data_IF_745350511837
#
_entry.id   IF_745350511837
#
_cell.length_a   1.000
_cell.length_b   1.000
_cell.length_c   1.000
_cell.angle_alpha   90.00
_cell.angle_beta   90.00
_cell.angle_gamma   90.00
#
_symmetry.space_group_name_H-M   'P 1'
#
loop_
_entity.id
_entity.type
_entity.pdbx_description
1 polymer ?
#
# COMPACT_ATOMS: atom_id res chain seq x y z
N UNK A 1 2.79 21.36 10.36
CA UNK A 1 3.74 20.42 10.68
C UNK A 1 3.21 19.65 9.79
N UNK A 2 3.24 19.26 8.42
CA UNK A 2 3.38 17.69 8.29
C UNK A 2 4.18 16.65 8.23
N UNK A 3 4.01 15.32 8.78
CA UNK A 3 4.94 14.59 9.30
C UNK A 3 5.57 13.60 7.64
N UNK A 4 6.23 14.29 7.83
CA UNK A 4 7.55 13.61 6.76
C UNK A 4 7.82 12.22 6.85
N UNK A 5 7.57 11.52 7.53
CA UNK A 5 7.49 9.89 7.64
C UNK A 5 6.67 9.53 7.24
N UNK A 6 6.40 9.02 6.06
CA UNK A 6 5.44 8.19 5.84
C UNK A 6 6.06 6.63 5.92
N UNK A 7 5.35 6.00 7.74
CA UNK A 7 5.88 5.15 8.13
C UNK A 7 5.11 4.23 7.56
N UNK A 8 5.86 3.62 6.30
CA UNK A 8 5.20 1.95 5.75
C UNK A 8 5.72 1.58 6.81
N UNK A 9 4.86 0.05 7.19
CA UNK A 9 5.04 -0.79 8.35
C UNK A 9 5.98 -1.81 7.01
N UNK A 10 6.81 -2.87 7.50
CA UNK A 10 7.51 -3.65 6.52
C UNK A 10 6.30 -4.73 6.31
N UNK A 11 5.80 -4.93 5.16
CA UNK A 11 4.63 -5.20 5.07
C UNK A 11 3.80 -5.66 3.57
N UNK A 12 2.63 -6.55 3.37
CA UNK A 12 2.45 -6.02 2.00
C UNK A 12 1.60 -5.11 1.65
N UNK A 13 1.40 -4.37 0.06
CA UNK A 13 0.65 -3.17 0.19
C UNK A 13 -0.50 -3.80 0.68
N UNK A 14 -1.21 -4.55 0.37
CA UNK A 14 -2.39 -5.01 1.64
C UNK A 14 -2.52 -4.82 3.00
N UNK A 15 -1.11 -5.20 3.30
CA UNK A 15 -1.51 -5.21 4.86
C UNK A 15 -1.75 -3.36 5.09
N UNK A 16 -0.60 -2.71 4.56
CA UNK A 16 -0.36 -1.29 4.80
C UNK A 16 -1.72 -0.52 4.93
N UNK A 17 -2.83 -0.72 3.63
CA UNK A 17 -3.84 -0.57 2.88
C UNK A 17 -4.97 -0.81 4.16
N UNK A 18 -5.16 -1.90 4.70
CA UNK A 18 -5.60 -2.50 5.73
C UNK A 18 -5.43 -2.33 7.26
N UNK A 19 -3.91 -1.38 7.65
CA UNK A 19 -4.00 -0.70 8.53
C UNK A 19 -5.03 0.61 9.08
N UNK A 20 -5.86 1.18 8.43
CA UNK A 20 -7.06 1.49 8.60
C UNK A 20 -8.05 0.71 9.44
N UNK A 21 -8.41 -0.46 8.63
CA UNK A 21 -9.23 -1.28 9.21
C UNK A 21 -8.76 -2.56 8.90
N UNK A 22 -8.49 -3.17 10.05
CA UNK A 22 -7.64 -4.28 9.86
C UNK A 22 -8.93 -5.79 9.30
N UNK A 23 -9.94 -5.39 9.53
CA UNK A 23 -10.75 -6.81 8.97
C UNK A 23 -11.29 -5.99 7.73
N UNK A 24 -10.44 -5.12 6.82
CA UNK A 24 -10.90 -5.22 5.73
C UNK A 24 -11.01 -6.12 4.35
N UNK A 25 -11.81 -6.56 3.88
CA UNK A 25 -12.10 -7.70 2.91
C UNK A 25 -11.05 -7.33 1.82
N UNK A 26 -10.57 -8.30 0.58
CA UNK A 26 -10.24 -7.73 -0.38
C UNK A 26 -10.70 -7.28 -1.27
N UNK A 27 -11.85 -6.93 -1.18
CA UNK A 27 -13.12 -5.94 -2.14
C UNK A 27 -12.57 -4.70 -1.48
N UNK A 28 -12.98 -4.18 -0.79
CA UNK A 28 -12.73 -3.04 0.16
C UNK A 28 -11.12 -2.34 0.39
N UNK A 29 -10.39 -3.36 -0.03
CA UNK A 29 -9.08 -3.09 -0.29
C UNK A 29 -8.31 -2.37 -1.48
N UNK A 30 -9.42 -3.46 -2.70
CA UNK A 30 -9.23 -2.66 -4.03
C UNK A 30 -9.68 -1.56 -4.46
N UNK A 31 -11.34 -1.33 -3.68
CA UNK A 31 -11.67 -0.39 -3.67
C UNK A 31 -11.27 1.01 -3.13
N UNK A 32 -10.56 0.84 -1.79
CA UNK A 32 -10.14 2.44 -1.35
C UNK A 32 -8.65 2.13 -2.32
N UNK A 33 -7.77 1.28 -2.55
CA UNK A 33 -6.91 1.85 -3.68
C UNK A 33 -7.48 2.37 -4.90
N UNK A 34 -8.16 1.87 -5.66
CA UNK A 34 -9.48 2.66 -6.52
C UNK A 34 -9.16 3.91 -6.24
N UNK A 35 -10.20 4.46 -5.18
CA UNK A 35 -10.09 5.60 -4.88
C UNK A 35 -9.66 6.70 -4.52
N UNK A 36 -8.23 5.94 -4.26
CA UNK A 36 -6.75 6.75 -4.14
C UNK A 36 -6.11 6.87 -5.62
N UNK A 37 -6.51 5.91 -6.74
CA UNK A 37 -5.92 6.02 -7.92
C UNK A 37 -4.69 5.69 -7.06
N UNK A 38 -4.48 4.26 -6.66
CA UNK A 38 -3.21 3.31 -6.34
C UNK A 38 -3.31 2.46 -6.97
N UNK A 39 -4.34 1.75 -7.35
CA UNK A 39 -4.61 0.04 -7.88
C UNK A 39 -3.99 0.13 -8.99
N UNK A 40 -3.99 0.48 -10.08
CA UNK A 40 -2.80 0.67 -10.95
C UNK A 40 -1.61 0.64 -11.23
N UNK A 41 -1.23 1.48 -10.13
CA UNK A 41 0.04 1.03 -9.66
C UNK A 41 0.38 -0.27 -9.22
N UNK A 42 -0.35 -0.38 -8.13
CA UNK A 42 -0.06 -1.63 -7.48
C UNK A 42 -0.33 -3.04 -8.50
N UNK A 43 -1.36 -3.11 -9.40
CA UNK A 43 -1.05 -3.72 -9.84
C UNK A 43 0.36 -4.15 -11.20
N UNK A 44 0.35 -3.21 -11.30
CA UNK A 44 2.05 -3.13 -11.96
C UNK A 44 3.03 -3.64 -11.72
N UNK A 45 3.29 -3.43 -10.09
CA UNK A 45 4.21 -4.33 -8.97
C UNK A 45 4.29 -6.13 -9.59
N UNK A 46 5.66 -6.43 -9.64
CA UNK A 46 5.80 -7.75 -9.36
C UNK A 46 4.84 -8.71 -9.13
N UNK A 47 4.35 -9.03 -7.67
CA UNK A 47 3.60 -9.78 -6.60
C UNK A 47 1.87 -8.48 -6.54
N UNK A 48 1.51 -7.59 -7.17
CA UNK A 48 0.86 -6.42 -7.25
C UNK A 48 0.78 -6.41 -5.54
N UNK A 49 -0.93 -6.00 -4.86
CA UNK A 49 -1.39 -6.18 -3.90
C UNK A 49 -0.34 -6.93 -2.65
N UNK A 50 0.16 -8.35 -3.24
CA UNK A 50 1.05 -9.07 -2.21
C UNK A 50 2.46 -8.23 -2.15
N UNK A 51 3.05 -7.73 -3.05
CA UNK A 51 4.20 -6.95 -3.15
C UNK A 51 4.61 -6.46 -1.13
N UNK A 52 5.43 -6.99 -1.21
CA UNK A 52 6.17 -6.83 0.12
C UNK A 52 6.61 -5.88 0.20
N UNK A 53 6.46 -4.25 1.07
CA UNK A 53 7.18 -3.15 1.02
C UNK A 53 7.85 -3.25 2.50
N UNK A 54 9.60 -3.05 2.11
CA UNK A 54 10.28 -3.22 3.36
C UNK A 54 10.76 -1.97 3.68
N UNK A 55 11.10 -1.13 4.81
CA UNK A 55 11.86 0.09 5.39
C UNK A 55 13.08 0.71 4.45
N UNK A 56 13.22 0.42 3.22
CA UNK A 56 14.37 0.53 3.23
C UNK A 56 14.30 1.11 1.14
N UNK A 57 13.05 1.52 1.18
CA UNK A 57 12.82 3.25 0.55
C UNK A 57 12.75 2.37 -1.43
N UNK A 58 13.39 1.70 -1.82
CA UNK A 58 13.82 1.58 -2.83
C UNK A 58 13.00 1.70 -4.29
N UNK A 59 11.76 1.70 -3.91
CA UNK A 59 10.62 1.34 -4.80
C UNK A 59 9.98 3.23 -5.17
N UNK A 60 9.91 4.04 -4.84
CA UNK A 60 9.20 5.34 -4.35
C UNK A 60 9.89 6.39 -5.01
N UNK A 61 10.79 6.31 -6.38
CA UNK A 61 12.41 7.33 -6.64
C UNK A 61 10.89 9.24 -6.98
N UNK A 62 12.15 9.68 -6.31
CA UNK A 62 11.99 11.01 -5.85
C UNK A 62 11.08 11.68 -7.02
#
# INVERSE_FOLDING_TARGET
MVLQDTWIKTGTVRENIALGKPDATQDEIVAAAQACHADGFIRRLPDGYDTVITDGGGLLSQ
#
